data_IF_738860519914
#
_entry.id   IF_738860519914
#
_cell.length_a   1.000
_cell.length_b   1.000
_cell.length_c   1.000
_cell.angle_alpha   90.00
_cell.angle_beta   90.00
_cell.angle_gamma   90.00
#
_symmetry.space_group_name_H-M   'P 1'
#
loop_
_entity.id
_entity.type
_entity.pdbx_description
1 polymer ?
#
# COMPACT_ATOMS: atom_id res chain seq x y z
N UNK A 1 -3.97 13.78 -3.71
CA UNK A 1 -3.11 13.47 -2.14
C UNK A 1 -3.58 13.82 -1.08
N UNK A 2 -3.92 13.37 0.11
CA UNK A 2 -4.31 13.58 1.55
C UNK A 2 -3.43 14.95 2.08
N UNK A 3 -4.09 15.49 2.85
CA UNK A 3 -2.83 16.87 3.36
C UNK A 3 -2.35 16.00 4.55
N UNK A 4 -1.31 16.61 4.90
CA UNK A 4 -0.32 15.84 5.96
C UNK A 4 -0.78 15.75 7.26
N UNK A 5 -1.89 15.95 8.00
CA UNK A 5 -2.16 16.57 9.00
C UNK A 5 -3.52 15.69 9.25
N UNK A 6 -3.75 14.66 8.11
CA UNK A 6 -4.95 14.40 7.53
C UNK A 6 -4.09 12.61 7.48
N UNK A 7 -2.90 12.76 6.62
CA UNK A 7 -2.10 10.89 7.50
C UNK A 7 -1.93 11.29 8.73
N UNK A 8 -1.77 12.15 9.57
CA UNK A 8 -1.07 11.88 11.09
C UNK A 8 -2.37 11.40 11.74
N UNK A 9 -4.10 11.77 11.17
CA UNK A 9 -5.03 11.40 12.04
C UNK A 9 -5.00 9.89 11.91
N UNK A 10 -4.46 9.28 11.03
CA UNK A 10 -4.84 7.51 11.06
C UNK A 10 -4.43 7.17 9.45
N UNK A 11 -4.64 6.10 9.57
CA UNK A 11 -4.33 5.33 7.70
C UNK A 11 -5.46 5.93 7.00
N UNK A 12 -4.50 6.23 5.97
CA UNK A 12 -5.60 6.93 4.67
C UNK A 12 -5.29 6.10 3.46
N UNK A 13 -5.92 5.83 2.57
CA UNK A 13 -5.87 5.52 1.32
C UNK A 13 -5.26 6.48 -0.13
N UNK A 14 -4.48 6.04 -0.78
CA UNK A 14 -3.65 6.82 -1.60
C UNK A 14 -3.92 6.14 -3.25
N UNK A 15 -4.82 6.44 -3.87
CA UNK A 15 -5.25 5.90 -5.50
C UNK A 15 -4.15 6.44 -6.57
N UNK A 16 -3.06 5.76 -7.03
CA UNK A 16 -2.18 6.24 -8.53
C UNK A 16 -2.82 5.36 -9.58
N UNK A 17 -4.23 5.77 -9.98
CA UNK A 17 -4.55 5.27 -11.30
C UNK A 17 -4.06 6.48 -12.10
N UNK A 18 -3.03 5.67 -13.06
CA UNK A 18 -2.46 6.62 -14.33
C UNK A 18 -2.87 6.79 -15.39
N UNK A 19 -4.07 5.86 -16.12
CA UNK A 19 -4.69 5.96 -17.10
C UNK A 19 -6.45 5.88 -16.79
N UNK A 20 -6.91 6.17 -18.01
CA UNK A 20 -8.37 6.17 -18.41
C UNK A 20 -8.94 5.10 -18.07
N UNK A 21 -9.15 4.01 -17.71
CA UNK A 21 -9.67 2.49 -17.54
C UNK A 21 -11.08 2.16 -16.85
N UNK A 22 -11.55 1.66 -18.10
CA UNK A 22 -13.33 1.91 -17.74
C UNK A 22 -13.58 0.48 -16.22
N UNK A 23 -12.80 0.92 -14.81
CA UNK A 23 -13.07 0.19 -14.13
C UNK A 23 -13.30 0.52 -12.75
N UNK A 24 -14.27 0.37 -11.74
CA UNK A 24 -14.50 1.02 -10.38
C UNK A 24 -14.63 0.09 -9.20
N UNK A 25 -14.05 -1.20 -9.19
CA UNK A 25 -13.98 -2.13 -7.91
C UNK A 25 -14.08 -1.26 -6.62
N UNK A 26 -12.75 -0.46 -6.99
CA UNK A 26 -12.57 0.19 -5.93
C UNK A 26 -13.49 1.39 -4.76
N UNK A 27 -14.50 1.92 -5.91
CA UNK A 27 -15.70 2.57 -5.30
C UNK A 27 -16.54 1.63 -4.83
N UNK A 28 -17.24 0.77 -5.70
CA UNK A 28 -18.04 -0.51 -5.29
C UNK A 28 -17.77 -1.52 -4.51
N UNK A 29 -16.93 -1.50 -4.02
CA UNK A 29 -16.37 -1.92 -2.46
C UNK A 29 -16.05 -1.42 -1.13
N UNK A 30 -16.61 -0.20 -1.22
CA UNK A 30 -15.87 0.58 -0.72
C UNK A 30 -16.96 0.74 0.41
N UNK A 31 -16.83 0.21 1.91
CA UNK A 31 -18.13 -0.07 3.04
C UNK A 31 -18.26 1.58 3.46
N UNK A 32 -17.44 2.56 3.68
CA UNK A 32 -17.15 3.85 3.65
C UNK A 32 -17.87 5.01 2.52
N UNK A 33 -18.24 4.47 1.58
CA UNK A 33 -19.05 5.03 0.20
C UNK A 33 -17.58 6.47 0.27
N UNK A 34 -16.38 6.07 0.23
CA UNK A 34 -15.22 7.04 0.51
C UNK A 34 -14.15 7.61 -0.35
N UNK A 35 -14.98 6.45 -2.26
CA UNK A 35 -14.44 6.75 -3.14
C UNK A 35 -15.90 6.71 -4.28
N UNK A 36 -15.26 7.90 -4.99
CA UNK A 36 -16.37 8.29 -6.18
C UNK A 36 -15.55 7.92 -7.53
N UNK A 37 -16.43 7.97 -8.85
CA UNK A 37 -15.75 8.20 -9.68
C UNK A 37 -16.89 8.95 -10.77
N UNK A 38 -16.56 10.43 -10.83
CA UNK A 38 -17.85 11.30 -11.34
C UNK A 38 -17.73 11.04 -13.26
N UNK A 39 -19.23 11.62 -13.43
CA UNK A 39 -19.08 11.01 -14.80
C UNK A 39 -18.98 9.59 -15.17
N UNK A 40 -18.35 10.01 -16.58
CA UNK A 40 -18.46 8.30 -17.05
C UNK A 40 -17.23 7.80 -16.14
N UNK A 41 -17.21 6.60 -16.67
CA UNK A 41 -16.55 5.35 -15.23
C UNK A 41 -14.83 5.36 -15.93
N UNK A 42 -14.78 6.18 -16.79
CA UNK A 42 -13.20 5.97 -17.08
C UNK A 42 -12.45 6.96 -16.33
N UNK A 43 -13.26 7.68 -15.59
CA UNK A 43 -12.52 9.11 -15.12
C UNK A 43 -11.81 8.31 -13.65
N UNK A 44 -10.57 9.08 -13.52
CA UNK A 44 -9.97 8.77 -12.23
C UNK A 44 -10.88 8.66 -10.64
N UNK A 45 -10.83 7.76 -10.06
CA UNK A 45 -11.54 7.67 -8.25
C UNK A 45 -10.91 8.83 -8.03
N UNK A 46 -11.73 9.80 -7.51
CA UNK A 46 -11.74 10.51 -6.20
C UNK A 46 -11.92 9.97 -4.58
N UNK A 47 -10.99 10.11 -3.91
CA UNK A 47 -11.21 9.53 -2.35
C UNK A 47 -11.68 11.12 -1.54
N UNK A 48 -12.86 10.70 -1.09
CA UNK A 48 -13.11 11.46 0.38
C UNK A 48 -12.13 10.78 1.51
N UNK A 49 -10.47 11.69 2.12
CA UNK A 49 -9.89 11.29 2.93
C UNK A 49 -10.53 11.46 4.06
N UNK A 50 -11.22 12.49 4.56
CA UNK A 50 -12.42 11.82 6.09
C UNK A 50 -12.92 10.67 6.32
N UNK A 51 -13.73 10.49 5.03
CA UNK A 51 -14.59 9.02 5.32
C UNK A 51 -13.73 7.63 4.95
N UNK A 52 -12.90 8.07 4.25
CA UNK A 52 -11.98 6.72 4.55
C UNK A 52 -10.87 6.80 5.39
N UNK A 53 -11.08 5.29 6.09
CA UNK A 53 -10.19 4.91 7.60
C UNK A 53 -9.08 4.06 7.33
N UNK A 54 -9.13 3.60 5.99
CA UNK A 54 -7.82 2.90 5.29
C UNK A 54 -8.07 1.55 5.68
N UNK A 55 -9.55 1.11 5.24
CA UNK A 55 -9.61 -0.42 6.18
C UNK A 55 -8.72 -1.29 4.57
N UNK A 56 -8.79 -1.31 3.80
CA UNK A 56 -7.63 -1.54 2.17
C UNK A 56 -8.38 -2.54 1.80
N UNK A 57 -9.58 -2.88 1.71
CA UNK A 57 -10.16 -3.52 0.86
C UNK A 57 -10.07 -2.99 -0.24
N UNK A 58 -10.42 -1.77 -1.09
CA UNK A 58 -10.46 -1.51 -2.27
C UNK A 58 -8.66 -1.88 -2.91
N UNK A 59 -7.78 -1.54 -2.09
CA UNK A 59 -5.93 -2.36 -1.99
C UNK A 59 -6.01 -3.32 -2.51
N UNK A 60 -6.79 -4.62 -1.98
CA UNK A 60 -6.69 -6.05 -2.38
C UNK A 60 -7.51 -6.65 -3.83
N UNK A 61 -8.86 -4.75 -3.79
CA UNK A 61 -9.43 -5.61 -5.18
C UNK A 61 -9.17 -4.69 -6.48
N UNK A 62 -7.99 -3.70 -6.16
CA UNK A 62 -7.85 -3.14 -7.86
C UNK A 62 -7.17 -3.91 -7.97
N UNK A 63 -7.52 -4.16 -9.33
CA UNK A 63 -6.43 -4.68 -10.76
C UNK A 63 -5.31 -4.31 -11.52
N UNK A 64 -5.33 -2.92 -10.95
CA UNK A 64 -4.23 -2.30 -11.38
C UNK A 64 -3.00 -1.95 -10.25
N UNK A 65 -3.64 -3.05 -9.02
CA UNK A 65 -2.80 -2.35 -8.04
C UNK A 65 -2.11 -1.15 -7.89
N UNK A 66 -2.83 -0.34 -7.83
CA UNK A 66 -2.83 1.02 -8.17
C UNK A 66 -3.04 2.01 -6.55
N UNK A 67 -3.76 1.44 -5.44
CA UNK A 67 -4.02 1.86 -4.25
C UNK A 67 -2.99 0.98 -3.24
N UNK A 68 -2.25 2.19 -2.31
CA UNK A 68 -1.87 1.39 -1.74
C UNK A 68 -2.36 2.81 0.22
N UNK A 69 -1.86 2.51 1.14
CA UNK A 69 -2.38 3.36 2.11
C UNK A 69 -1.15 3.84 3.26
N UNK A 70 -1.38 4.77 3.65
CA UNK A 70 -0.49 5.71 4.20
C UNK A 70 -0.73 5.63 5.86
N UNK A 71 0.03 5.55 7.12
CA UNK A 71 -0.64 5.92 8.39
C UNK A 71 0.88 6.55 8.86
N UNK A 72 0.59 8.17 9.06
CA UNK A 72 1.80 8.80 9.92
C UNK A 72 1.08 8.32 11.63
N UNK A 73 0.20 8.50 11.75
CA UNK A 73 -0.49 8.57 13.45
C UNK A 73 0.41 7.70 14.09
N UNK A 74 2.09 6.81 13.99
CA UNK A 74 2.66 6.07 15.00
C UNK A 74 3.92 7.11 15.44
N UNK A 75 3.86 7.84 15.57
CA UNK A 75 4.84 8.64 15.80
C UNK A 75 5.71 9.83 14.74
N UNK A 76 6.83 10.33 15.32
CA UNK A 76 7.28 11.14 14.92
C UNK A 76 8.61 10.65 13.15
N UNK A 77 9.17 9.68 13.39
CA UNK A 77 10.05 8.91 12.57
C UNK A 77 9.38 8.04 12.02
N UNK A 78 8.18 7.07 12.34
CA UNK A 78 8.26 5.89 11.35
C UNK A 78 6.60 6.63 10.78
N UNK A 79 6.42 5.64 9.99
CA UNK A 79 5.01 5.41 9.50
C UNK A 79 4.78 3.84 9.25
N UNK A 80 3.61 3.65 8.79
CA UNK A 80 3.04 2.40 8.37
C UNK A 80 2.45 2.67 6.79
N UNK A 81 2.85 2.01 5.69
CA UNK A 81 2.89 1.59 4.47
C UNK A 81 1.79 0.28 4.45
N UNK A 82 0.77 0.56 3.45
CA UNK A 82 0.05 -0.73 3.02
C UNK A 82 -0.07 -0.71 1.77
N UNK A 83 0.54 -2.04 1.46
CA UNK A 83 0.72 -2.28 -0.01
C UNK A 83 0.18 -3.40 -0.72
N UNK A 84 -0.80 -3.77 -1.65
CA UNK A 84 -1.06 -4.50 -2.84
C UNK A 84 0.10 -5.86 -2.82
N UNK A 85 0.50 -7.28 -2.74
CA UNK A 85 1.40 -8.72 -3.19
C UNK A 85 0.41 -9.45 -3.47
N UNK A 86 1.45 -9.86 -4.49
CA UNK A 86 0.35 -10.90 -5.20
C UNK A 86 1.49 -11.99 -5.36
N UNK A 87 2.78 -12.34 -5.20
CA UNK A 87 3.89 -13.06 -5.09
C UNK A 87 3.67 -14.07 -4.24
N UNK A 88 4.50 -15.25 -4.25
CA UNK A 88 4.84 -16.33 -3.41
C UNK A 88 6.69 -16.90 -3.55
N UNK A 89 6.70 -16.89 -1.99
CA UNK A 89 6.13 -16.98 -0.52
C UNK A 89 5.82 -15.52 -0.15
N UNK A 90 4.62 -15.62 0.62
CA UNK A 90 4.55 -14.30 1.81
C UNK A 90 5.72 -13.98 2.55
N UNK A 91 6.10 -12.45 2.79
CA UNK A 91 7.11 -12.14 4.32
C UNK A 91 6.43 -12.73 4.65
N UNK A 92 6.99 -12.69 6.02
CA UNK A 92 6.47 -12.61 7.26
C UNK A 92 6.61 -11.97 8.25
N UNK A 93 6.03 -11.65 9.69
CA UNK A 93 5.76 -10.40 10.12
C UNK A 93 7.41 -10.48 11.12
N UNK A 94 7.73 -9.23 10.35
CA UNK A 94 9.54 -9.27 11.47
C UNK A 94 10.72 -9.22 10.25
N UNK A 95 10.08 -9.37 9.11
CA UNK A 95 10.66 -9.81 8.17
C UNK A 95 11.37 -8.37 8.18
N UNK A 96 13.21 -8.03 7.79
CA UNK A 96 13.81 -7.29 6.78
C UNK A 96 13.65 -6.58 5.90
N UNK A 97 13.26 -5.70 4.99
CA UNK A 97 13.09 -5.74 3.58
C UNK A 97 13.81 -4.36 3.21
N UNK A 98 14.07 -4.67 2.22
CA UNK A 98 14.74 -3.11 1.12
C UNK A 98 13.14 -2.89 0.59
N UNK A 99 13.48 -1.20 0.75
CA UNK A 99 12.11 -0.22 0.40
C UNK A 99 12.15 0.15 -0.99
N UNK A 100 11.49 -0.42 -2.07
CA UNK A 100 11.61 0.56 -3.24
C UNK A 100 10.46 1.25 -3.62
N UNK A 101 11.06 2.30 -4.38
CA UNK A 101 10.41 3.13 -5.20
C UNK A 101 9.83 3.49 -6.61
N UNK A 102 9.20 4.11 -7.05
CA UNK A 102 8.32 3.35 -8.73
C UNK A 102 9.16 3.62 -9.72
N UNK A 103 11.00 3.72 -9.25
CA UNK A 103 11.40 3.51 -10.29
C UNK A 103 12.28 2.30 -10.06
N UNK A 104 11.91 1.33 -8.75
CA UNK A 104 12.35 0.12 -9.11
C UNK A 104 13.75 0.46 -8.21
N UNK A 105 13.87 1.51 -7.24
CA UNK A 105 15.24 1.79 -6.40
C UNK A 105 14.63 1.65 -5.25
N UNK A 106 16.38 1.27 -4.63
CA UNK A 106 16.71 0.48 -3.25
C UNK A 106 16.29 2.31 -2.80
N UNK A 107 15.33 2.60 -2.20
CA UNK A 107 15.49 4.07 -1.27
C UNK A 107 15.72 3.79 0.18
N UNK A 108 15.34 2.71 0.79
CA UNK A 108 15.83 2.36 2.38
C UNK A 108 15.88 0.87 2.66
N UNK A 109 15.57 1.06 4.46
CA UNK A 109 15.08 -0.13 4.62
C UNK A 109 13.54 -0.34 5.62
N UNK A 110 12.88 -1.39 5.69
CA UNK A 110 11.52 -1.56 6.70
C UNK A 110 11.62 -2.41 6.93
N UNK A 111 10.46 -2.81 7.94
CA UNK A 111 10.21 -4.25 8.75
C UNK A 111 8.94 -4.88 8.07
N UNK A 112 8.10 -5.65 7.85
CA UNK A 112 6.96 -6.34 7.96
C UNK A 112 6.23 -6.24 8.95
N UNK A 113 5.37 -5.58 9.21
CA UNK A 113 4.34 -5.17 10.34
C UNK A 113 3.03 -5.83 10.39
N UNK A 114 2.72 -6.51 9.32
CA UNK A 114 1.41 -7.40 9.51
C UNK A 114 1.35 -7.72 8.17
N UNK A 115 1.16 -9.08 7.66
CA UNK A 115 0.55 -9.86 6.38
C UNK A 115 -1.69 -9.65 6.18
N UNK A 116 -2.07 -9.63 5.47
CA UNK A 116 -3.27 -9.59 5.56
C UNK A 116 -3.90 -10.72 4.13
N UNK A 117 -4.20 -11.82 4.16
CA UNK A 117 -4.84 -12.61 3.32
C UNK A 117 -6.24 -13.44 3.25
N UNK A 118 -7.20 -12.30 4.00
CA UNK A 118 -8.39 -13.25 4.01
C UNK A 118 -9.24 -13.83 3.38
N UNK A 119 -10.16 -14.79 3.47
CA UNK A 119 -10.30 -15.19 2.03
C UNK A 119 -11.52 -14.46 1.05
N UNK A 120 -12.00 -13.45 1.61
CA UNK A 120 -12.65 -12.39 1.14
C UNK A 120 -12.19 -11.59 -0.07
N UNK A 121 -10.78 -11.94 -0.12
CA UNK A 121 -9.28 -10.92 -0.95
C UNK A 121 -9.84 -11.92 -2.15
N UNK A 122 -9.31 -11.17 -3.26
CA UNK A 122 -9.00 -12.14 -4.42
C UNK A 122 -7.52 -12.24 -4.73
N UNK A 123 -7.40 -13.19 -3.91
CA UNK A 123 -5.88 -13.90 -4.01
C UNK A 123 -4.69 -12.89 -3.73
N UNK A 124 -4.68 -11.26 -3.57
CA UNK A 124 -3.84 -10.50 -3.30
C UNK A 124 -4.07 -9.98 -2.03
N UNK A 125 -2.73 -10.67 -1.55
CA UNK A 125 -2.42 -9.94 -0.07
C UNK A 125 -2.43 -9.04 0.34
N UNK A 126 -2.33 -7.85 1.43
CA UNK A 126 -2.21 -6.91 2.01
C UNK A 126 -0.85 -6.60 2.85
N UNK A 127 0.02 -6.34 2.32
CA UNK A 127 1.26 -6.25 3.25
C UNK A 127 1.76 -5.05 3.99
N UNK A 128 1.63 -4.45 5.33
CA UNK A 128 1.68 -3.57 5.75
C UNK A 128 3.54 -3.37 6.51
N UNK A 129 4.45 -2.28 5.65
CA UNK A 129 5.52 -1.96 6.05
C UNK A 129 5.68 -1.03 7.05
N UNK A 130 6.53 -0.90 8.41
CA UNK A 130 6.72 0.03 9.03
C UNK A 130 7.95 0.63 8.08
N UNK A 131 7.95 2.00 7.36
CA UNK A 131 9.05 2.56 6.81
C UNK A 131 9.10 3.81 7.42
N UNK A 132 10.70 4.48 7.41
CA UNK A 132 11.26 6.17 7.92
C UNK A 132 9.76 6.92 7.52
N UNK A 133 9.35 7.72 7.85
CA UNK A 133 8.11 8.47 7.64
C UNK A 133 8.54 9.58 7.13
N UNK A 134 9.64 9.83 6.40
CA UNK A 134 10.22 10.69 4.90
C UNK A 134 9.99 9.98 3.67
N UNK A 135 9.95 8.69 3.88
CA UNK A 135 9.61 7.73 2.63
C UNK A 135 8.14 6.87 2.36
N UNK A 136 7.53 7.43 3.35
CA UNK A 136 6.05 6.96 3.38
C UNK A 136 5.21 7.45 2.27
N UNK A 137 5.89 8.60 1.48
CA UNK A 137 4.75 8.62 0.21
C UNK A 137 5.68 7.84 -1.35
N UNK A 138 6.69 7.96 -0.98
CA UNK A 138 7.79 7.26 -2.35
C UNK A 138 8.12 5.47 -2.41
N UNK A 139 7.51 4.44 -1.04
CA UNK A 139 7.62 3.45 -1.49
C UNK A 139 6.70 2.36 -2.25
N UNK A 140 7.03 1.60 -3.00
CA UNK A 140 5.24 1.42 -4.08
C UNK A 140 5.95 -0.30 -3.91
N UNK A 141 6.62 -0.90 -3.53
CA UNK A 141 7.07 -2.53 -3.26
C UNK A 141 8.05 -2.18 -2.60
N UNK A 142 8.84 -3.75 -2.10
CA UNK A 142 9.93 -4.03 -1.61
C UNK A 142 10.29 -5.58 -1.67
N UNK A 143 11.58 -6.32 -1.39
CA UNK A 143 12.00 -6.89 -1.46
C UNK A 143 12.15 -7.61 -0.29
N UNK A 144 12.52 -9.05 0.09
CA UNK A 144 12.97 -9.70 1.31
C UNK A 144 14.57 -9.00 0.97
N UNK A 145 15.43 -8.72 2.29
CA UNK A 145 16.65 -8.21 1.88
C UNK A 145 17.56 -8.96 1.76
N UNK A 146 18.49 -9.51 0.79
CA UNK A 146 19.38 -10.53 0.66
C UNK A 146 20.52 -10.60 2.18
N UNK A 147 20.16 -11.47 3.13
CA UNK A 147 21.27 -11.27 4.21
C UNK A 147 22.60 -11.80 3.51
N UNK A 148 23.54 -10.84 3.25
CA UNK A 148 24.95 -11.39 2.81
C UNK A 148 25.29 -12.97 3.48
N UNK A 149 24.52 -13.71 3.34
CA UNK A 149 24.40 -15.32 3.39
C UNK A 149 26.14 -15.55 2.44
N UNK A 150 26.58 -16.34 3.07
CA UNK A 150 28.13 -16.74 2.55
C UNK A 150 28.19 -17.18 1.30
N UNK A 151 29.27 -17.09 0.15
CA UNK A 151 29.90 -18.22 -0.26
C UNK A 151 30.03 -18.89 0.45
N UNK A 152 29.71 -20.60 0.45
CA UNK A 152 29.88 -21.43 0.64
C UNK A 152 29.84 -22.57 -0.36
N UNK A 153 30.81 -22.56 -1.15
CA UNK A 153 31.10 -24.05 -2.28
C UNK A 153 30.72 -24.74 -1.23
N UNK A 154 30.61 -26.04 -1.94
CA UNK A 154 31.15 -26.95 -1.24
C UNK A 154 30.45 -28.13 -2.52
#
# INVERSE_FOLDING_TARGET
MPSKQRREKGRVIIIECVQEIPCNPCSEICPRNAITIKGDITNIPQVDFEKCNGCGICIANCPGLAIFSVNESLGQEMAEVGIPYEFKPLPETGDSVDLIDRAGQVVGTGTVKRVLQPKSYDRTALIYLMVPRELSLQIRFFRKSLKSGNKKKS
#
